data_IF_077079191203
#
_entry.id   IF_077079191203
#
_cell.length_a   1.000
_cell.length_b   1.000
_cell.length_c   1.000
_cell.angle_alpha   90.00
_cell.angle_beta   90.00
_cell.angle_gamma   90.00
#
_symmetry.space_group_name_H-M   'P 1'
#
loop_
_entity.id
_entity.type
_entity.pdbx_description
1 polymer ?
#
# COMPACT_ATOMS: atom_id res chain seq x y z
N UNK A 1 30.53 -17.69 11.16
CA UNK A 1 28.91 -18.26 11.29
C UNK A 1 28.21 -17.16 10.86
N UNK A 2 27.82 -16.96 9.15
CA UNK A 2 26.83 -16.02 8.57
C UNK A 2 25.63 -16.36 8.65
N UNK A 3 24.68 -16.04 9.13
CA UNK A 3 23.15 -16.18 9.52
C UNK A 3 22.84 -15.14 8.29
N UNK A 4 21.53 -15.99 7.35
CA UNK A 4 21.04 -14.67 6.01
C UNK A 4 19.47 -15.06 5.97
N UNK A 5 18.58 -13.87 5.97
CA UNK A 5 17.42 -14.06 5.81
C UNK A 5 17.00 -13.56 4.47
N UNK A 6 17.16 -14.59 3.27
CA UNK A 6 17.43 -14.81 2.19
C UNK A 6 15.82 -15.37 1.48
N UNK A 7 15.54 -14.96 0.27
CA UNK A 7 14.67 -15.63 -0.56
C UNK A 7 14.84 -15.60 -2.05
N UNK A 8 15.83 -15.34 -2.66
CA UNK A 8 16.28 -15.50 -3.68
C UNK A 8 17.19 -17.05 -3.82
N UNK A 9 16.53 -17.51 -4.60
CA UNK A 9 16.75 -18.90 -5.29
C UNK A 9 18.07 -19.51 -5.26
N UNK A 10 19.12 -18.71 -5.91
CA UNK A 10 20.07 -18.88 -5.92
C UNK A 10 21.34 -18.70 -4.85
N UNK A 11 20.65 -17.96 -3.79
CA UNK A 11 21.85 -17.67 -2.43
C UNK A 11 20.89 -18.95 -1.72
N UNK A 12 20.04 -19.49 -1.84
CA UNK A 12 19.42 -20.21 -0.88
C UNK A 12 20.04 -22.06 -1.25
N UNK A 13 20.33 -21.68 -3.10
CA UNK A 13 21.01 -22.95 -3.89
C UNK A 13 22.86 -23.00 -3.37
N UNK A 14 23.24 -21.88 -3.02
CA UNK A 14 24.51 -21.87 -3.08
C UNK A 14 24.74 -21.91 -1.45
N UNK A 15 23.86 -21.91 -0.34
CA UNK A 15 24.08 -21.82 1.34
C UNK A 15 24.89 -23.07 1.68
N UNK A 16 25.49 -23.03 2.87
CA UNK A 16 26.02 -24.55 3.41
C UNK A 16 25.05 -25.09 4.12
N UNK A 17 24.22 -24.47 4.77
CA UNK A 17 22.82 -25.05 5.58
C UNK A 17 21.56 -24.19 5.23
N UNK A 18 20.08 -24.65 5.22
CA UNK A 18 18.92 -23.82 5.17
C UNK A 18 17.86 -24.23 6.33
N UNK A 19 17.63 -23.34 6.60
CA UNK A 19 16.51 -23.57 8.19
C UNK A 19 15.27 -23.02 7.54
N UNK A 20 14.09 -23.44 7.33
CA UNK A 20 13.00 -23.03 6.81
C UNK A 20 11.71 -23.19 7.92
N UNK A 21 11.51 -21.62 8.18
CA UNK A 21 10.55 -21.22 9.20
C UNK A 21 8.94 -21.15 8.80
N UNK A 22 7.98 -21.90 9.22
CA UNK A 22 6.44 -21.68 8.52
C UNK A 22 5.51 -21.87 9.39
N UNK A 23 4.41 -23.38 8.83
CA UNK A 23 4.31 -23.65 7.42
C UNK A 23 3.78 -22.17 6.92
N UNK A 24 3.50 -21.18 7.76
CA UNK A 24 2.28 -19.74 7.17
C UNK A 24 2.89 -18.54 7.87
N UNK A 25 2.64 -17.48 7.66
CA UNK A 25 3.05 -16.38 7.84
C UNK A 25 1.98 -15.97 9.62
N UNK A 26 2.75 -15.21 10.46
CA UNK A 26 1.40 -14.45 11.89
C UNK A 26 1.70 -15.73 12.47
N UNK A 27 -0.10 -15.89 13.07
CA UNK A 27 0.36 -16.62 14.00
C UNK A 27 0.17 -18.29 13.82
N UNK A 28 0.24 -18.43 12.59
CA UNK A 28 0.36 -19.79 11.79
C UNK A 28 1.59 -20.54 11.69
N UNK A 29 2.57 -19.14 11.94
CA UNK A 29 4.01 -19.64 12.00
C UNK A 29 5.08 -19.98 12.90
N UNK A 30 6.28 -19.87 12.82
CA UNK A 30 7.24 -20.01 13.88
C UNK A 30 7.22 -21.05 14.18
N UNK A 31 7.33 -22.16 13.77
CA UNK A 31 7.86 -23.47 13.47
C UNK A 31 8.69 -23.64 12.63
N UNK A 32 9.70 -24.53 13.33
CA UNK A 32 10.91 -25.05 11.98
C UNK A 32 10.38 -26.19 11.58
N UNK A 33 10.61 -25.73 10.16
CA UNK A 33 9.30 -26.71 9.13
C UNK A 33 10.35 -27.89 8.24
N UNK A 34 11.75 -27.48 8.47
CA UNK A 34 12.55 -27.82 7.59
C UNK A 34 13.97 -27.63 8.00
N UNK A 35 15.04 -28.31 7.93
CA UNK A 35 16.46 -28.13 8.07
C UNK A 35 17.32 -29.09 7.71
N UNK A 36 18.78 -28.34 6.79
CA UNK A 36 19.26 -29.34 6.10
C UNK A 36 20.19 -28.48 5.10
N UNK A 37 21.08 -29.20 4.35
CA UNK A 37 21.54 -28.66 3.08
C UNK A 37 20.39 -28.33 1.84
N UNK A 38 20.50 -27.73 1.24
CA UNK A 38 19.80 -27.28 0.20
C UNK A 38 19.05 -28.42 -1.02
N UNK A 39 20.14 -29.09 -1.08
CA UNK A 39 19.49 -30.36 -1.68
C UNK A 39 18.41 -31.56 -1.00
N UNK A 40 18.76 -31.60 0.32
CA UNK A 40 17.81 -32.33 1.65
C UNK A 40 16.60 -31.76 1.71
N UNK A 41 16.69 -29.98 1.50
CA UNK A 41 15.39 -29.10 1.51
C UNK A 41 14.81 -29.24 0.50
N UNK A 42 15.29 -29.35 -0.58
CA UNK A 42 14.41 -29.33 -1.44
C UNK A 42 13.73 -30.65 -2.34
N UNK A 43 14.08 -32.03 -1.30
CA UNK A 43 13.29 -33.42 -1.44
C UNK A 43 12.17 -33.48 -0.57
N UNK A 44 12.03 -32.33 0.55
CA UNK A 44 11.09 -31.64 0.92
C UNK A 44 9.95 -31.22 0.68
N UNK A 45 8.43 -31.57 1.55
CA UNK A 45 6.97 -31.25 1.06
C UNK A 45 6.86 -29.52 1.23
N UNK A 46 7.72 -29.00 1.52
CA UNK A 46 7.94 -27.60 2.28
C UNK A 46 7.36 -26.60 1.02
N UNK A 47 6.90 -25.78 1.35
CA UNK A 47 6.98 -24.46 0.25
C UNK A 47 8.51 -23.85 -0.44
N UNK A 48 8.96 -23.81 0.02
CA UNK A 48 10.69 -23.47 0.01
C UNK A 48 11.56 -24.67 -0.99
N UNK A 49 11.00 -25.92 -0.32
CA UNK A 49 11.75 -26.86 -1.26
C UNK A 49 10.88 -27.64 -2.52
N UNK A 50 9.74 -27.35 -2.59
CA UNK A 50 9.39 -26.95 -4.04
C UNK A 50 9.91 -26.30 -5.07
N UNK A 51 9.83 -24.94 -4.90
CA UNK A 51 10.75 -24.13 -5.55
C UNK A 51 12.19 -24.29 -5.58
N UNK A 52 12.68 -25.04 -4.64
CA UNK A 52 14.28 -25.26 -5.04
C UNK A 52 14.51 -26.25 -6.29
N UNK A 53 13.32 -27.58 -5.99
CA UNK A 53 13.55 -28.86 -7.17
C UNK A 53 12.87 -27.94 -7.84
N UNK A 54 12.34 -27.06 -8.40
CA UNK A 54 11.87 -26.50 -9.40
C UNK A 54 12.97 -25.79 -10.22
N UNK A 55 13.71 -26.16 -11.11
CA UNK A 55 15.12 -25.50 -12.04
C UNK A 55 14.45 -24.43 -12.58
N UNK A 56 14.76 -23.45 -13.09
CA UNK A 56 13.91 -22.37 -14.23
C UNK A 56 12.93 -22.40 -14.73
N UNK A 57 12.18 -23.96 -14.90
CA UNK A 57 10.84 -24.41 -15.23
C UNK A 57 9.40 -23.43 -13.79
N UNK A 58 10.00 -22.89 -13.04
CA UNK A 58 9.13 -22.11 -11.84
C UNK A 58 8.50 -21.53 -12.25
N UNK A 59 8.89 -20.45 -13.46
CA UNK A 59 7.37 -19.70 -14.00
C UNK A 59 7.05 -19.74 -15.58
N UNK A 60 7.30 -21.10 -15.91
CA UNK A 60 6.18 -22.06 -17.16
C UNK A 60 4.77 -21.88 -17.02
N UNK A 61 4.16 -20.74 -15.99
CA UNK A 61 2.99 -20.34 -15.84
C UNK A 61 2.49 -19.55 -17.13
N UNK A 62 1.61 -20.62 -18.23
CA UNK A 62 1.25 -20.37 -19.06
C UNK A 62 -0.17 -19.21 -18.74
N UNK A 63 0.45 -17.46 -18.29
CA UNK A 63 -0.36 -16.94 -18.16
C UNK A 63 -1.27 -16.50 -19.66
N UNK A 64 -2.71 -17.23 -19.31
CA UNK A 64 -3.87 -16.79 -19.83
C UNK A 64 -4.35 -15.25 -19.49
N UNK A 65 -3.11 -14.37 -18.84
CA UNK A 65 -3.77 -12.90 -19.45
C UNK A 65 -4.13 -12.31 -20.90
N UNK A 66 -4.45 -12.68 -21.40
CA UNK A 66 -5.10 -11.72 -23.01
C UNK A 66 -5.15 -10.44 -22.35
N UNK A 67 -4.53 -9.45 -22.26
CA UNK A 67 -4.62 -8.25 -22.37
C UNK A 67 -4.41 -8.64 -23.71
N UNK A 68 -5.16 -8.20 -24.58
CA UNK A 68 -5.26 -7.77 -26.32
C UNK A 68 -4.37 -5.91 -26.18
N UNK A 69 -3.39 -6.22 -26.95
CA UNK A 69 -2.72 -5.01 -27.00
C UNK A 69 -3.44 -4.07 -27.44
N UNK A 70 -3.97 -2.61 -26.46
CA UNK A 70 -4.76 -1.77 -27.35
C UNK A 70 -3.96 -1.14 -28.64
N UNK A 71 -4.08 -0.45 -29.31
CA UNK A 71 -3.91 -0.04 -30.72
C UNK A 71 -2.54 1.15 -30.19
N UNK A 72 -3.35 1.43 -29.18
CA UNK A 72 -2.47 2.84 -28.34
C UNK A 72 -1.14 2.51 -27.37
N UNK A 73 -0.15 3.16 -27.47
CA UNK A 73 0.83 3.21 -26.94
C UNK A 73 1.57 4.36 -25.88
N UNK A 74 1.88 4.54 -24.87
CA UNK A 74 3.37 5.60 -24.19
C UNK A 74 4.38 5.66 -25.50
N UNK A 75 4.34 6.67 -26.03
CA UNK A 75 5.53 7.13 -26.77
C UNK A 75 6.60 8.03 -26.00
N UNK A 76 7.94 8.18 -25.94
CA UNK A 76 8.52 8.69 -24.88
C UNK A 76 10.12 8.51 -25.99
N UNK A 77 9.97 10.09 -26.50
CA UNK A 77 11.45 10.54 -27.57
C UNK A 77 12.00 11.59 -26.93
N UNK A 78 13.24 11.14 -27.02
CA UNK A 78 14.75 11.74 -26.41
C UNK A 78 14.65 11.88 -24.87
N UNK A 79 14.81 10.91 -24.11
CA UNK A 79 14.63 10.91 -22.72
C UNK A 79 16.28 10.88 -22.17
N UNK A 80 16.93 11.73 -21.35
CA UNK A 80 18.10 12.59 -20.84
C UNK A 80 18.24 12.32 -19.45
N UNK A 81 16.90 11.95 -19.15
CA UNK A 81 16.93 12.52 -17.73
C UNK A 81 18.19 11.80 -16.96
N UNK A 82 18.99 12.16 -15.95
CA UNK A 82 20.11 11.14 -15.35
C UNK A 82 21.38 10.36 -16.37
N UNK A 83 21.50 9.67 -16.05
CA UNK A 83 22.16 8.80 -16.83
C UNK A 83 21.88 8.43 -18.45
N UNK A 84 20.42 8.78 -18.60
CA UNK A 84 19.84 8.34 -19.98
C UNK A 84 20.21 8.90 -21.20
N UNK A 85 20.85 8.35 -22.11
CA UNK A 85 21.57 8.72 -23.35
C UNK A 85 20.84 8.60 -24.50
N UNK A 86 19.89 9.89 -24.18
CA UNK A 86 18.50 9.83 -25.70
C UNK A 86 17.70 9.01 -26.20
N UNK A 87 17.22 8.36 -25.37
CA UNK A 87 16.67 7.28 -25.61
C UNK A 87 14.86 7.26 -26.03
N UNK A 88 14.62 6.81 -26.68
CA UNK A 88 13.39 6.51 -27.21
C UNK A 88 12.41 5.10 -27.06
N UNK A 89 11.69 5.41 -26.19
CA UNK A 89 10.69 3.70 -26.44
C UNK A 89 9.20 3.68 -26.40
N UNK A 90 8.32 2.67 -26.56
CA UNK A 90 7.52 2.82 -26.79
C UNK A 90 6.72 1.84 -25.68
N UNK A 91 5.56 2.02 -25.07
CA UNK A 91 5.06 0.77 -23.93
C UNK A 91 3.99 1.12 -24.46
N UNK A 92 3.49 -0.21 -24.73
CA UNK A 92 1.69 -0.61 -25.35
C UNK A 92 1.25 -0.90 -23.90
N UNK A 93 -0.43 -0.37 -24.19
CA UNK A 93 -1.25 0.13 -23.27
C UNK A 93 -1.60 -1.35 -23.19
N UNK A 94 -2.76 -1.66 -21.90
CA UNK A 94 -3.54 -3.13 -21.51
C UNK A 94 -1.96 -3.96 -21.64
N UNK A 95 -1.09 -4.14 -21.38
CA UNK A 95 -0.30 -5.17 -21.37
C UNK A 95 0.76 -4.92 -19.77
N UNK A 96 0.89 -6.22 -19.33
CA UNK A 96 2.07 -6.00 -18.59
C UNK A 96 3.78 -6.10 -19.29
N UNK A 97 4.23 -4.94 -19.02
CA UNK A 97 5.45 -4.61 -19.54
C UNK A 97 6.53 -4.37 -18.26
N UNK A 98 7.38 -4.95 -18.48
CA UNK A 98 8.74 -5.28 -17.50
C UNK A 98 10.06 -4.66 -18.02
N UNK A 99 10.17 -3.63 -17.11
CA UNK A 99 11.70 -3.27 -17.34
C UNK A 99 12.95 -3.69 -16.64
N UNK A 100 13.53 -4.28 -17.48
CA UNK A 100 14.94 -5.43 -17.14
C UNK A 100 16.34 -4.48 -17.15
N UNK A 101 17.18 -4.75 -16.07
CA UNK A 101 18.66 -4.75 -16.62
C UNK A 101 19.81 -4.76 -14.83
N UNK A 102 20.65 -4.05 -14.99
CA UNK A 102 21.77 -4.11 -14.57
C UNK A 102 21.02 -2.54 -13.25
N UNK A 103 21.87 -2.45 -12.12
CA UNK A 103 21.60 -1.86 -11.47
C UNK A 103 22.27 -0.95 -12.05
N UNK A 104 21.94 0.40 -11.89
CA UNK A 104 22.28 1.96 -12.12
C UNK A 104 21.58 2.29 -13.81
N UNK A 105 21.09 0.99 -14.61
CA UNK A 105 21.34 1.11 -15.88
C UNK A 105 19.78 2.15 -16.42
N UNK A 106 19.27 2.76 -15.33
CA UNK A 106 18.42 3.93 -15.87
C UNK A 106 16.91 3.53 -15.50
N UNK A 107 16.64 2.22 -15.59
CA UNK A 107 15.18 1.73 -14.96
C UNK A 107 14.47 2.79 -14.16
N UNK A 108 14.52 2.89 -13.08
CA UNK A 108 14.06 3.60 -12.15
C UNK A 108 14.16 5.17 -12.39
N UNK A 109 15.29 5.61 -12.93
CA UNK A 109 15.10 7.03 -13.40
C UNK A 109 13.67 7.30 -15.04
N UNK A 110 13.29 6.14 -15.92
CA UNK A 110 12.57 6.01 -16.62
C UNK A 110 11.49 5.76 -16.22
N UNK A 111 11.17 4.73 -14.67
CA UNK A 111 9.81 4.68 -14.31
C UNK A 111 9.20 5.87 -13.32
N UNK A 112 10.33 6.28 -12.87
CA UNK A 112 9.74 7.31 -11.62
C UNK A 112 10.30 8.81 -11.93
N UNK A 113 11.14 8.83 -12.38
CA UNK A 113 11.56 10.68 -12.59
C UNK A 113 11.30 10.87 -13.65
N UNK A 114 11.03 9.58 -15.12
CA UNK A 114 10.00 10.36 -16.19
C UNK A 114 8.42 10.46 -16.05
N UNK A 115 8.81 9.15 -16.33
CA UNK A 115 6.97 8.35 -16.40
C UNK A 115 5.98 9.02 -15.00
N UNK A 116 6.48 8.41 -14.19
CA UNK A 116 5.55 8.85 -12.99
C UNK A 116 5.39 10.83 -13.07
N UNK A 117 6.29 10.88 -13.00
CA UNK A 117 7.12 12.52 -12.56
C UNK A 117 5.85 13.99 -13.51
N UNK A 118 6.07 12.70 -15.02
CA UNK A 118 4.91 13.93 -15.75
C UNK A 118 3.58 13.42 -15.95
N UNK A 119 3.54 12.05 -15.28
CA UNK A 119 1.95 11.76 -15.44
C UNK A 119 1.20 12.59 -13.66
N UNK A 120 2.49 12.55 -12.49
CA UNK A 120 2.00 13.59 -11.44
C UNK A 120 1.86 15.29 -11.93
N UNK A 121 2.42 15.62 -13.14
CA UNK A 121 2.77 16.65 -13.31
C UNK A 121 1.27 17.07 -13.93
N UNK A 122 1.14 16.49 -14.93
CA UNK A 122 0.04 16.74 -15.72
C UNK A 122 -0.94 16.70 -14.96
N UNK A 123 -1.33 15.30 -14.27
CA UNK A 123 -2.27 16.00 -13.09
C UNK A 123 -2.44 17.04 -12.38
N UNK A 124 -1.41 17.07 -11.75
CA UNK A 124 -1.61 18.52 -10.69
C UNK A 124 -1.69 19.86 -12.13
N UNK A 125 -1.42 19.39 -13.31
CA UNK A 125 -2.44 20.88 -13.90
C UNK A 125 -3.40 20.80 -14.36
N UNK A 126 -4.79 19.76 -14.20
CA UNK A 126 -6.06 19.69 -13.97
C UNK A 126 -6.69 20.35 -12.47
N UNK A 127 -5.18 20.34 -11.93
CA UNK A 127 -5.85 20.60 -10.26
C UNK A 127 -6.50 22.23 -10.26
N UNK A 128 -6.54 22.73 -9.17
CA UNK A 128 -6.84 24.02 -8.86
C UNK A 128 -5.35 24.96 -8.14
N UNK A 129 -5.01 25.90 -8.58
CA UNK A 129 -4.27 26.59 -8.05
C UNK A 129 -3.62 26.79 -6.37
N UNK A 130 -5.05 26.75 -5.58
CA UNK A 130 -5.22 26.79 -4.28
C UNK A 130 -4.96 24.99 -3.91
N UNK A 131 -5.31 24.00 -4.66
CA UNK A 131 -4.91 22.48 -4.34
C UNK A 131 -3.27 22.40 -4.43
N UNK A 132 -2.60 22.67 -5.46
CA UNK A 132 -1.22 22.82 -6.43
C UNK A 132 -0.64 23.07 -4.72
N UNK A 133 -1.01 24.12 -3.98
CA UNK A 133 0.12 24.38 -2.75
C UNK A 133 0.09 23.39 -1.71
N UNK A 134 -0.49 21.96 -1.61
CA UNK A 134 -0.63 20.63 -0.53
C UNK A 134 -0.04 19.79 -1.29
N UNK A 135 0.52 19.88 -2.10
CA UNK A 135 0.81 18.72 -3.32
C UNK A 135 2.71 19.06 -3.89
N UNK A 136 3.76 18.08 -3.50
CA UNK A 136 4.71 18.38 -3.76
C UNK A 136 4.60 18.27 -5.49
N UNK A 137 5.32 19.51 -5.97
CA UNK A 137 5.31 19.46 -7.37
C UNK A 137 7.18 18.60 -8.16
N UNK A 138 6.74 17.78 -8.83
CA UNK A 138 8.14 17.21 -9.44
C UNK A 138 8.51 17.71 -10.24
N UNK A 139 9.62 17.98 -10.18
CA UNK A 139 10.67 19.03 -11.51
C UNK A 139 10.05 18.40 -12.49
N UNK A 140 10.43 18.73 -13.73
CA UNK A 140 9.70 18.75 -15.04
C UNK A 140 11.30 17.82 -15.81
N UNK A 141 11.09 16.68 -16.23
CA UNK A 141 12.10 15.52 -16.68
C UNK A 141 12.84 15.90 -18.29
N UNK A 142 13.64 15.80 -18.33
CA UNK A 142 14.55 16.09 -19.53
C UNK A 142 13.83 15.61 -20.79
N UNK A 143 13.22 15.35 -21.14
CA UNK A 143 12.82 14.70 -22.79
C UNK A 143 12.14 15.67 -24.11
N UNK A 144 12.42 14.94 -25.09
CA UNK A 144 11.72 16.02 -25.99
C UNK A 144 10.04 15.79 -26.31
N UNK A 145 9.81 14.78 -26.11
CA UNK A 145 8.05 14.62 -25.67
C UNK A 145 7.45 12.94 -25.59
N UNK A 146 6.60 13.02 -24.21
CA UNK A 146 5.82 12.16 -23.78
C UNK A 146 4.29 12.21 -23.98
N UNK A 147 3.81 11.60 -25.22
CA UNK A 147 2.46 11.24 -25.34
C UNK A 147 2.02 10.17 -25.14
N UNK A 148 0.40 9.53 -25.03
CA UNK A 148 -0.05 8.73 -24.56
C UNK A 148 -0.37 8.02 -23.03
N UNK A 149 0.60 8.80 -22.42
CA UNK A 149 0.52 8.62 -20.69
C UNK A 149 -0.92 8.86 -19.93
N UNK A 150 -1.40 7.74 -19.41
CA UNK A 150 -2.13 8.08 -18.80
C UNK A 150 -2.02 8.49 -17.53
N UNK A 151 -3.18 8.82 -16.46
CA UNK A 151 -3.07 9.13 -15.29
C UNK A 151 -1.92 7.80 -14.44
N UNK A 152 -0.80 8.23 -13.38
CA UNK A 152 -0.35 7.29 -13.60
C UNK A 152 -0.15 7.10 -11.86
N UNK A 153 0.42 6.20 -11.28
CA UNK A 153 0.35 5.71 -9.81
C UNK A 153 1.52 4.58 -9.84
N UNK A 154 2.50 5.48 -8.76
CA UNK A 154 4.09 4.58 -8.85
C UNK A 154 3.63 3.77 -7.02
N UNK A 155 3.97 2.59 -7.16
CA UNK A 155 3.99 2.09 -5.71
C UNK A 155 5.51 1.91 -5.52
N UNK A 156 5.92 2.92 -4.84
CA UNK A 156 7.44 2.20 -4.26
C UNK A 156 7.78 1.84 -2.86
N UNK A 157 8.81 1.18 -3.06
CA UNK A 157 9.31 0.58 -1.77
C UNK A 157 9.57 1.49 -0.43
N UNK A 158 8.83 2.63 -0.38
CA UNK A 158 9.05 3.35 1.16
C UNK A 158 8.72 2.64 2.00
N UNK A 159 9.76 2.83 2.92
CA UNK A 159 9.81 2.46 4.36
C UNK A 159 8.64 3.29 5.13
N UNK A 160 7.36 2.74 4.71
CA UNK A 160 6.44 4.18 5.22
C UNK A 160 6.69 3.90 6.98
N UNK A 161 7.60 4.81 7.87
CA UNK A 161 7.50 5.02 9.01
C UNK A 161 6.28 5.76 9.65
N UNK A 162 5.48 4.34 9.71
CA UNK A 162 4.04 4.71 10.63
C UNK A 162 4.44 4.86 11.63
N UNK A 163 3.41 6.09 12.19
CA UNK A 163 3.33 6.24 13.66
C UNK A 163 2.61 5.17 14.30
N UNK A 164 2.27 5.18 15.87
CA UNK A 164 1.60 3.79 16.66
C UNK A 164 -0.05 4.21 15.74
N UNK A 165 -0.28 5.33 15.58
CA UNK A 165 -1.71 5.58 14.94
C UNK A 165 -1.96 5.00 13.39
N UNK A 166 -0.99 4.63 13.11
CA UNK A 166 -0.90 4.49 11.55
C UNK A 166 -0.88 2.54 11.12
N UNK A 167 -2.04 1.88 10.63
CA UNK A 167 -2.72 1.07 11.09
C UNK A 167 -2.77 0.79 9.36
N UNK A 168 -3.35 -1.26 9.23
CA UNK A 168 -3.40 -1.11 7.94
C UNK A 168 -4.55 -0.84 7.24
N UNK A 169 -5.44 -0.74 8.22
CA UNK A 169 -7.01 -0.08 7.84
C UNK A 169 -7.11 1.45 7.92
N UNK A 170 -6.10 2.16 8.36
CA UNK A 170 -5.97 3.87 8.35
C UNK A 170 -5.11 3.99 6.73
N UNK A 171 -4.36 3.10 6.39
CA UNK A 171 -3.60 3.44 5.17
C UNK A 171 -4.55 2.99 3.93
N UNK A 172 -5.31 2.09 4.01
CA UNK A 172 -6.55 1.19 2.96
C UNK A 172 -7.59 1.94 3.17
N UNK A 173 -8.04 3.45 4.01
CA UNK A 173 -8.99 4.05 4.19
C UNK A 173 -9.99 3.00 4.78
N UNK A 174 -9.88 1.80 4.61
CA UNK A 174 -11.12 1.27 5.47
C UNK A 174 -11.13 1.58 6.61
N UNK A 175 -10.71 1.86 7.65
CA UNK A 175 -11.30 2.41 9.02
C UNK A 175 -12.10 4.28 8.78
N UNK A 176 -11.82 4.86 7.61
CA UNK A 176 -12.89 5.48 7.14
C UNK A 176 -14.17 5.02 7.00
N UNK A 177 -14.37 3.83 6.45
CA UNK A 177 -15.82 3.54 5.77
C UNK A 177 -16.78 2.65 7.19
N UNK A 178 -15.70 2.03 8.20
CA UNK A 178 -15.83 1.66 8.98
C UNK A 178 -16.40 2.68 10.20
N UNK A 179 -15.94 3.93 10.12
CA UNK A 179 -16.47 4.46 11.16
C UNK A 179 -17.81 5.49 10.49
N UNK A 180 -18.06 5.36 9.56
CA UNK A 180 -19.10 5.80 8.50
C UNK A 180 -20.15 4.56 9.06
N UNK A 181 -20.19 3.50 8.71
CA UNK A 181 -21.11 2.50 8.87
C UNK A 181 -21.06 2.44 10.39
N UNK A 182 -20.31 2.26 11.14
CA UNK A 182 -20.91 2.63 13.00
C UNK A 182 -21.37 3.50 13.73
N UNK A 183 -21.00 5.00 12.73
CA UNK A 183 -22.07 6.10 13.04
C UNK A 183 -23.61 5.65 12.74
N UNK A 184 -23.90 4.95 11.41
CA UNK A 184 -25.26 4.48 10.96
C UNK A 184 -25.83 3.53 11.30
N UNK A 185 -25.18 2.68 11.62
CA UNK A 185 -25.89 1.12 11.77
C UNK A 185 -25.37 0.87 13.36
N UNK A 186 -24.68 1.27 14.58
CA UNK A 186 -24.19 1.42 15.75
C UNK A 186 -24.87 1.76 16.04
N UNK A 187 -25.43 0.77 17.72
CA UNK A 187 -25.80 1.18 18.92
C UNK A 187 -25.03 2.28 19.39
N UNK A 188 -25.80 3.61 19.63
CA UNK A 188 -24.99 4.41 20.48
C UNK A 188 -24.94 4.00 21.76
N UNK A 189 -23.66 4.14 22.87
CA UNK A 189 -24.02 3.67 24.11
C UNK A 189 -22.85 5.06 24.67
N UNK A 190 -23.70 5.35 25.63
CA UNK A 190 -23.55 6.68 26.64
C UNK A 190 -21.72 6.25 27.62
N UNK A 191 -21.21 6.93 27.13
CA UNK A 191 -19.60 6.70 27.57
C UNK A 191 -19.72 6.70 29.31
N UNK A 192 -20.11 7.34 30.32
CA UNK A 192 -20.25 7.04 31.21
C UNK A 192 -21.18 6.18 32.12
N UNK A 193 -22.05 5.39 31.41
CA UNK A 193 -23.17 4.54 32.09
C UNK A 193 -23.23 3.23 31.24
N UNK A 194 -22.89 2.90 29.79
CA UNK A 194 -22.43 2.12 29.17
C UNK A 194 -24.05 1.94 28.54
N UNK A 195 -25.17 2.64 28.81
CA UNK A 195 -26.42 2.29 28.58
C UNK A 195 -26.76 2.85 26.85
N UNK A 196 -27.53 2.08 26.17
CA UNK A 196 -27.74 2.20 24.98
C UNK A 196 -28.45 4.09 24.95
N UNK A 197 -28.40 4.82 23.90
CA UNK A 197 -28.73 5.91 23.65
C UNK A 197 -30.32 5.84 23.06
N UNK A 198 -31.23 6.58 22.91
CA UNK A 198 -32.77 6.44 23.02
C UNK A 198 -32.91 7.83 21.92
N UNK A 199 -33.79 7.70 20.88
CA UNK A 199 -33.84 9.11 20.32
C UNK A 199 -35.01 9.73 21.62
N UNK A 200 -34.58 10.94 21.40
CA UNK A 200 -35.80 11.90 22.12
C UNK A 200 -36.07 12.81 21.81
N UNK A 201 -37.08 13.28 21.65
CA UNK A 201 -37.53 14.34 20.78
C UNK A 201 -37.35 15.84 21.57
N UNK A 202 -37.77 17.11 21.10
CA UNK A 202 -37.03 17.93 21.66
C UNK A 202 -37.75 18.21 22.77
N UNK A 203 -38.97 18.65 23.14
CA UNK A 203 -39.59 18.36 24.14
C UNK A 203 -39.24 17.67 25.29
N UNK A 204 -38.40 16.37 25.02
CA UNK A 204 -37.70 15.29 25.85
C UNK A 204 -36.99 15.96 26.67
N UNK A 205 -35.98 16.28 25.90
CA UNK A 205 -34.37 17.38 25.70
C UNK A 205 -35.10 18.47 27.36
N UNK A 206 -35.95 19.54 26.65
CA UNK A 206 -36.08 20.82 27.24
C UNK A 206 -36.88 20.21 28.62
N UNK A 207 -37.62 19.00 28.76
CA UNK A 207 -38.09 18.70 29.97
C UNK A 207 -37.24 18.06 30.70
N UNK A 208 -35.90 17.66 30.56
CA UNK A 208 -34.89 17.13 30.93
C UNK A 208 -33.93 18.15 31.30
N UNK A 209 -33.54 18.85 30.88
CA UNK A 209 -32.92 20.15 30.85
C UNK A 209 -33.60 21.26 32.19
N UNK A 210 -34.38 21.42 32.15
CA UNK A 210 -35.47 22.00 33.05
C UNK A 210 -35.57 21.64 34.28
N UNK A 211 -35.81 20.07 34.61
CA UNK A 211 -35.34 19.31 35.85
C UNK A 211 -34.40 19.44 36.50
N UNK A 212 -33.33 19.36 35.78
CA UNK A 212 -31.91 19.14 36.08
C UNK A 212 -31.58 20.94 36.67
N UNK A 213 -31.89 21.58 35.79
CA UNK A 213 -31.94 23.21 36.39
C UNK A 213 -32.59 23.02 37.77
N UNK A 214 -33.88 23.01 37.97
CA UNK A 214 -34.45 22.77 38.85
C UNK A 214 -34.07 22.09 40.13
N UNK A 215 -33.46 20.93 39.98
CA UNK A 215 -32.83 20.40 40.92
C UNK A 215 -31.23 21.22 41.38
N UNK A 216 -30.33 21.54 40.04
CA UNK A 216 -29.15 22.53 40.45
C UNK A 216 -29.88 23.69 41.35
N UNK A 217 -30.72 23.88 41.49
CA UNK A 217 -30.93 25.38 41.96
C UNK A 217 -31.35 25.19 43.26
N UNK A 218 -31.88 23.85 43.55
CA UNK A 218 -32.49 23.62 44.67
C UNK A 218 -31.11 23.43 45.58
N UNK A 219 -30.05 22.52 45.07
CA UNK A 219 -28.86 21.67 45.56
C UNK A 219 -28.05 23.26 46.40
N UNK A 220 -27.44 24.37 45.49
CA UNK A 220 -27.00 25.49 45.74
C UNK A 220 -27.49 26.37 46.86
N UNK A 221 -29.19 26.22 46.84
CA UNK A 221 -29.38 26.99 48.19
C UNK A 221 -29.48 26.45 49.25
N UNK A 222 -29.43 24.64 49.28
CA UNK A 222 -28.92 24.19 51.07
C UNK A 222 -27.17 23.88 50.80
N UNK A 223 -26.53 24.49 49.96
CA UNK A 223 -25.10 24.95 50.47
C UNK A 223 -24.43 26.16 50.88
N UNK A 224 -25.77 27.57 51.13
CA UNK A 224 -25.62 28.05 51.82
C UNK A 224 -26.08 28.68 53.13
N UNK A 225 -26.34 27.73 53.75
CA UNK A 225 -26.65 27.43 55.31
C UNK A 225 -25.47 26.52 55.76
#
# INVERSE_FOLDING_TARGET
SLIVVEHHLDVLKSCDWLVEIGPEAGPQGGKLIAEGTPEAVAQGKTTTGKYLALEDKAFDAKTNYVSAPRPTAITLTGAREHNLKNISVKIPHGSLSVMTGVSGSGKSTLAFDILFAEGQRRFLECVSAYARQFVEQLPKPDIDSLSGLPPTVAIEQRITRGSAKSTVATVTEVAQYLRVLFARAGILHSPTTGEPLTEMTEDAVVRIISKNIKNLKRRCRCSND
#
